data_IF_636861981251
#
_entry.id   IF_636861981251
#
_cell.length_a   1.000
_cell.length_b   1.000
_cell.length_c   1.000
_cell.angle_alpha   90.00
_cell.angle_beta   90.00
_cell.angle_gamma   90.00
#
_symmetry.space_group_name_H-M   'P 1'
#
loop_
_entity.id
_entity.type
_entity.pdbx_description
1 polymer ?
#
# COMPACT_ATOMS: atom_id res chain seq x y z
N UNK A 1 -0.40 -0.78 8.61
CA UNK A 1 0.41 -0.79 7.04
C UNK A 1 2.03 -0.56 7.79
N UNK A 2 2.82 0.08 8.22
CA UNK A 2 4.20 -0.43 8.64
C UNK A 2 4.19 -1.04 9.86
N UNK A 3 3.69 -1.55 10.12
CA UNK A 3 4.17 -3.19 11.28
C UNK A 3 4.69 -4.11 10.23
N UNK A 4 4.12 -4.19 9.11
CA UNK A 4 4.53 -5.35 8.27
C UNK A 4 5.93 -5.46 7.74
N UNK A 5 6.11 -3.86 7.44
CA UNK A 5 7.68 -3.63 7.45
C UNK A 5 8.45 -3.83 7.99
N UNK A 6 8.27 -3.90 9.30
CA UNK A 6 8.58 -3.99 10.91
C UNK A 6 8.85 -5.54 10.95
N UNK A 7 8.14 -6.69 10.57
CA UNK A 7 7.93 -7.92 10.53
C UNK A 7 9.20 -8.36 9.62
N UNK A 8 9.32 -7.73 8.43
CA UNK A 8 10.18 -8.59 7.58
C UNK A 8 11.11 -7.80 7.16
N UNK A 9 12.14 -8.40 8.23
CA UNK A 9 13.31 -7.67 8.19
C UNK A 9 14.56 -8.07 7.68
N UNK A 10 15.33 -7.69 7.35
CA UNK A 10 16.59 -8.09 6.18
C UNK A 10 17.60 -8.41 7.40
N UNK A 11 19.41 -9.56 6.61
CA UNK A 11 19.95 -10.04 7.17
C UNK A 11 20.81 -9.07 8.45
N UNK A 12 21.05 -7.80 8.61
CA UNK A 12 21.07 -6.86 8.60
C UNK A 12 20.54 -5.96 10.23
N UNK A 13 18.90 -6.60 10.23
CA UNK A 13 17.94 -6.53 11.07
C UNK A 13 17.08 -5.17 11.15
N UNK A 14 17.58 -4.66 9.74
CA UNK A 14 17.20 -3.25 8.92
C UNK A 14 15.48 -3.62 8.59
N UNK A 15 14.16 -2.74 8.84
CA UNK A 15 13.09 -2.94 7.96
C UNK A 15 13.35 -3.44 6.61
N UNK A 16 11.99 -4.12 6.00
CA UNK A 16 12.32 -3.88 4.17
C UNK A 16 11.60 -2.53 4.12
N UNK A 17 12.17 -1.87 3.33
CA UNK A 17 11.81 -0.73 2.47
C UNK A 17 10.34 -0.69 2.34
N UNK A 18 9.21 0.46 2.60
CA UNK A 18 7.66 0.56 2.90
C UNK A 18 7.37 1.47 1.65
N UNK A 19 6.96 1.27 0.92
CA UNK A 19 5.99 2.74 0.22
C UNK A 19 4.82 2.44 0.23
N UNK A 20 4.26 3.37 0.07
CA UNK A 20 2.40 4.04 0.10
C UNK A 20 2.00 4.24 -1.21
N UNK A 21 1.06 4.00 -1.62
CA UNK A 21 0.73 4.32 -3.06
C UNK A 21 -1.36 4.61 -2.69
N UNK A 22 -1.67 5.76 -2.70
CA UNK A 22 -3.42 5.84 -2.68
C UNK A 22 -4.09 5.75 -4.02
N UNK A 23 -4.70 5.00 -4.16
CA UNK A 23 -5.41 4.86 -5.43
C UNK A 23 -6.80 5.53 -5.63
N UNK A 24 -7.42 6.49 -4.48
CA UNK A 24 -8.32 7.50 -4.27
C UNK A 24 -7.91 8.48 -4.59
N UNK A 25 -8.69 8.92 -6.17
CA UNK A 25 -8.56 10.23 -7.11
C UNK A 25 -7.46 9.72 -7.88
N UNK A 26 -6.92 8.92 -8.26
CA UNK A 26 -6.06 8.81 -9.53
C UNK A 26 -6.49 8.30 -10.35
N UNK A 27 -6.52 9.18 -11.34
CA UNK A 27 -7.35 9.32 -12.67
C UNK A 27 -6.72 8.35 -13.97
N UNK A 28 -5.29 8.34 -13.61
CA UNK A 28 -4.61 7.86 -14.68
C UNK A 28 -3.75 6.94 -14.58
N UNK A 29 -3.57 5.90 -15.48
CA UNK A 29 -2.51 4.94 -15.54
C UNK A 29 -1.09 5.15 -15.73
N UNK A 30 -0.79 6.31 -16.47
CA UNK A 30 0.05 6.73 -16.29
C UNK A 30 1.04 7.04 -15.00
N UNK A 31 0.42 6.83 -13.91
CA UNK A 31 0.76 7.27 -12.74
C UNK A 31 2.03 6.24 -12.30
N UNK A 32 1.42 4.71 -12.92
CA UNK A 32 2.26 3.52 -12.42
C UNK A 32 3.69 3.60 -13.44
N UNK A 33 3.04 3.64 -14.68
CA UNK A 33 3.82 3.07 -15.71
C UNK A 33 4.74 4.13 -16.51
N UNK A 34 4.45 5.49 -16.29
CA UNK A 34 5.03 6.77 -16.39
C UNK A 34 4.27 7.03 -18.33
N UNK A 35 5.00 8.32 -18.95
CA UNK A 35 4.74 8.81 -19.79
C UNK A 35 5.88 8.76 -21.02
N UNK A 36 5.23 8.21 -22.17
CA UNK A 36 6.52 8.44 -23.59
C UNK A 36 6.92 9.16 -23.53
N UNK A 37 8.86 9.42 -23.09
CA UNK A 37 9.40 10.67 -22.97
C UNK A 37 9.45 11.46 -24.13
N UNK A 38 8.99 11.09 -25.10
CA UNK A 38 8.63 12.04 -26.00
C UNK A 38 7.94 13.10 -26.34
N UNK A 39 6.63 13.39 -25.52
CA UNK A 39 6.20 14.00 -24.62
C UNK A 39 6.84 15.42 -23.67
N UNK A 40 5.98 16.68 -24.28
CA UNK A 40 7.05 17.35 -23.18
C UNK A 40 6.54 17.36 -21.86
N UNK A 41 7.10 17.13 -20.76
CA UNK A 41 6.92 17.00 -19.30
C UNK A 41 6.55 15.79 -18.88
N UNK A 42 7.12 14.96 -19.77
CA UNK A 42 6.74 13.21 -19.13
C UNK A 42 7.66 13.48 -18.46
N UNK A 43 7.36 11.91 -17.58
CA UNK A 43 7.81 11.19 -16.20
C UNK A 43 7.78 10.16 -16.30
N UNK A 44 9.09 9.71 -15.61
CA UNK A 44 8.67 7.81 -15.47
C UNK A 44 7.40 7.74 -14.21
N UNK A 45 7.17 6.51 -14.17
CA UNK A 45 6.09 6.08 -13.07
C UNK A 45 6.48 6.23 -11.74
N UNK A 46 5.20 5.54 -10.99
CA UNK A 46 5.52 5.57 -9.29
C UNK A 46 6.39 4.56 -8.80
N UNK A 47 6.15 3.57 -9.78
CA UNK A 47 6.92 2.00 -9.36
C UNK A 47 8.37 2.79 -9.53
N UNK A 48 9.22 3.15 -10.61
CA UNK A 48 9.93 3.63 -10.70
C UNK A 48 10.50 4.35 -9.75
N UNK A 49 9.83 5.57 -9.88
CA UNK A 49 10.14 6.45 -8.36
C UNK A 49 10.30 5.96 -7.10
N UNK A 50 9.72 5.08 -6.94
CA UNK A 50 9.81 3.93 -5.68
C UNK A 50 10.91 3.32 -5.79
N UNK A 51 11.62 2.25 -6.50
CA UNK A 51 12.77 1.64 -7.04
C UNK A 51 13.57 2.90 -6.41
N UNK A 52 13.72 4.13 -6.75
CA UNK A 52 15.11 5.00 -6.97
C UNK A 52 15.44 5.58 -5.53
N UNK A 53 13.92 5.72 -5.22
CA UNK A 53 14.03 6.23 -3.42
C UNK A 53 14.52 5.39 -2.36
N UNK A 54 14.32 4.05 -2.93
CA UNK A 54 14.01 2.93 -1.51
C UNK A 54 15.78 2.10 -2.09
N UNK A 55 16.15 2.71 -3.25
CA UNK A 55 17.99 1.87 -3.55
C UNK A 55 17.40 0.16 -3.45
N UNK A 56 16.45 -0.39 -3.79
CA UNK A 56 15.73 -1.65 -3.37
C UNK A 56 15.14 -2.26 -4.74
N UNK A 57 14.81 -3.72 -5.20
CA UNK A 57 14.25 -4.38 -6.05
C UNK A 57 13.49 -4.90 -5.50
N UNK A 58 13.10 -5.17 -4.07
CA UNK A 58 12.40 -6.20 -3.23
C UNK A 58 11.91 -5.02 -1.88
N UNK A 59 11.15 -3.89 -2.69
CA UNK A 59 10.64 -2.95 -1.50
C UNK A 59 9.13 -3.86 -1.40
N UNK A 60 8.33 -3.57 -0.08
CA UNK A 60 6.97 -3.68 -0.19
C UNK A 60 6.08 -2.31 -0.38
N UNK A 61 5.13 -2.56 -1.31
CA UNK A 61 4.54 -1.65 -1.89
C UNK A 61 2.99 -1.55 -1.64
N UNK A 62 2.60 -0.99 -0.55
CA UNK A 62 1.45 -0.78 -0.06
C UNK A 62 0.45 -0.21 -0.91
N UNK A 63 -0.76 -0.62 -1.83
CA UNK A 63 -2.03 -0.09 -2.37
C UNK A 63 -3.06 0.31 -1.66
N UNK A 64 -3.38 1.50 -1.24
CA UNK A 64 -4.90 1.37 -0.54
C UNK A 64 -6.19 1.88 -1.99
N UNK A 65 -7.13 1.61 -1.24
CA UNK A 65 -8.24 2.00 -1.97
C UNK A 65 -8.48 1.43 -3.57
N UNK A 66 -8.16 0.45 -3.47
CA UNK A 66 -8.45 -0.83 -4.93
C UNK A 66 -9.68 -0.67 -5.11
N UNK A 67 -10.78 -0.78 -4.31
CA UNK A 67 -12.34 -0.10 -4.77
C UNK A 67 -12.44 1.00 -5.06
N UNK A 68 -11.79 1.60 -4.96
CA UNK A 68 -12.05 3.29 -5.56
C UNK A 68 -11.43 3.75 -7.04
N UNK A 69 -11.07 2.36 -7.41
CA UNK A 69 -10.66 2.56 -8.94
C UNK A 69 -11.78 2.67 -9.63
N UNK A 70 -11.88 3.93 -10.68
CA UNK A 70 -13.11 4.17 -11.50
C UNK A 70 -13.05 2.84 -12.73
N UNK A 71 -14.84 2.65 -12.85
CA UNK A 71 -14.98 1.79 -13.75
C UNK A 71 -14.70 2.34 -15.52
N UNK A 72 -14.36 3.72 -15.10
CA UNK A 72 -14.10 4.33 -16.79
C UNK A 72 -12.81 3.49 -17.17
N UNK A 73 -12.48 3.78 -18.99
CA UNK A 73 -11.17 3.92 -19.68
C UNK A 73 -10.01 3.49 -18.73
N UNK A 74 -9.96 4.98 -18.08
CA UNK A 74 -8.30 4.63 -17.43
C UNK A 74 -8.32 3.91 -16.40
N UNK A 75 -9.82 3.53 -15.37
CA UNK A 75 -9.88 2.78 -14.50
C UNK A 75 -8.77 1.52 -15.22
N UNK A 76 -9.80 1.15 -16.08
CA UNK A 76 -9.34 -0.18 -16.94
C UNK A 76 -7.82 -0.05 -17.09
N UNK A 77 -7.21 0.55 -17.69
CA UNK A 77 -5.66 1.08 -17.79
C UNK A 77 -5.24 0.90 -16.45
N UNK A 78 -5.25 1.42 -15.46
CA UNK A 78 -5.02 0.94 -14.05
C UNK A 78 -4.94 -0.17 -13.59
N UNK A 79 -6.04 -0.96 -13.29
CA UNK A 79 -6.13 -2.49 -13.41
C UNK A 79 -5.67 -3.58 -14.58
N UNK A 80 -4.91 -3.22 -15.76
CA UNK A 80 -4.65 -3.87 -16.43
C UNK A 80 -2.86 -3.35 -16.27
N UNK A 81 -2.16 -2.41 -15.68
CA UNK A 81 -1.11 -2.48 -15.30
C UNK A 81 -0.54 -2.77 -13.98
N UNK A 82 -1.70 -2.80 -12.72
CA UNK A 82 -1.47 -4.06 -11.29
C UNK A 82 -1.69 -5.36 -11.84
N UNK A 83 -2.54 -5.51 -12.84
CA UNK A 83 -2.46 -7.16 -13.22
C UNK A 83 -1.37 -7.90 -13.84
N UNK A 84 -0.80 -6.67 -14.27
CA UNK A 84 0.90 -7.21 -15.18
C UNK A 84 2.05 -7.00 -13.77
N UNK A 85 2.04 -6.25 -12.73
CA UNK A 85 2.75 -5.90 -11.90
C UNK A 85 2.51 -7.02 -10.82
N UNK A 86 1.77 -7.79 -10.55
CA UNK A 86 1.24 -9.20 -9.63
C UNK A 86 1.32 -10.40 -10.62
N UNK A 87 1.67 -10.59 -11.37
CA UNK A 87 1.11 -11.68 -12.48
C UNK A 87 2.50 -12.40 -12.30
N UNK A 88 2.86 -13.34 -12.00
CA UNK A 88 4.42 -14.25 -11.69
C UNK A 88 5.14 -13.91 -12.74
N UNK A 89 4.25 -14.18 -14.06
CA UNK A 89 4.76 -14.73 -14.87
C UNK A 89 5.20 -13.97 -16.31
N UNK A 90 5.08 -12.49 -15.76
CA UNK A 90 5.14 -11.01 -16.28
C UNK A 90 6.23 -10.15 -15.59
N UNK A 91 6.10 -10.19 -14.27
CA UNK A 91 6.49 -8.73 -13.16
C UNK A 91 7.87 -8.95 -12.85
N UNK A 92 8.70 -9.80 -13.84
CA UNK A 92 10.00 -9.92 -14.01
C UNK A 92 10.77 -9.09 -15.19
N UNK A 93 9.39 -8.53 -16.15
CA UNK A 93 9.85 -8.06 -17.19
C UNK A 93 9.01 -6.39 -17.57
N UNK A 94 9.03 -5.92 -16.34
CA UNK A 94 8.39 -4.75 -16.04
C UNK A 94 8.70 -3.59 -16.65
N UNK A 95 7.76 -3.01 -17.79
CA UNK A 95 8.83 -1.77 -18.50
C UNK A 95 7.88 -0.43 -18.18
N UNK A 96 8.92 0.58 -17.95
CA UNK A 96 8.29 2.15 -17.87
C UNK A 96 8.08 2.99 -19.19
N UNK A 97 7.25 3.19 -19.59
CA UNK A 97 7.02 3.91 -20.83
C UNK A 97 8.08 5.36 -21.02
N UNK A 98 8.76 5.64 -19.72
CA UNK A 98 9.54 6.66 -19.69
C UNK A 98 10.94 6.34 -20.65
N UNK A 99 11.27 5.24 -19.79
CA UNK A 99 13.11 4.52 -19.81
C UNK A 99 12.39 4.00 -21.39
N UNK A 100 11.43 3.08 -21.36
CA UNK A 100 11.69 2.55 -22.58
C UNK A 100 12.35 1.49 -23.04
N UNK A 101 11.94 0.28 -23.55
CA UNK A 101 13.18 -1.07 -23.34
C UNK A 101 13.76 -1.27 -22.55
N UNK A 102 13.50 -1.06 -21.06
CA UNK A 102 14.48 -1.33 -19.75
C UNK A 102 13.41 -2.40 -18.98
N UNK A 103 13.88 -3.26 -19.14
CA UNK A 103 13.00 -4.32 -18.13
C UNK A 103 13.69 -4.04 -16.54
N UNK A 104 12.69 -4.02 -15.77
CA UNK A 104 12.77 -4.13 -14.29
C UNK A 104 12.07 -5.21 -13.57
N UNK A 105 12.88 -5.82 -12.61
CA UNK A 105 12.09 -7.13 -12.18
C UNK A 105 11.73 -6.74 -10.74
N UNK A 106 10.46 -6.62 -10.84
CA UNK A 106 9.90 -6.43 -9.72
C UNK A 106 9.47 -7.97 -8.95
N UNK A 107 9.43 -8.85 -9.69
CA UNK A 107 9.10 -10.48 -9.15
C UNK A 107 9.80 -11.22 -7.63
N UNK A 108 10.43 -10.04 -7.50
CA UNK A 108 10.58 -9.93 -5.50
C UNK A 108 10.19 -9.14 -4.41
N UNK A 109 9.40 -7.87 -5.25
CA UNK A 109 8.64 -6.79 -4.83
C UNK A 109 7.13 -7.37 -4.21
N UNK A 110 6.84 -7.20 -2.69
CA UNK A 110 5.83 -7.50 -2.63
C UNK A 110 4.60 -6.31 -2.15
N UNK A 111 3.67 -6.89 -3.00
CA UNK A 111 2.38 -5.69 -3.27
C UNK A 111 1.54 -6.47 -2.10
N UNK A 112 0.97 -5.31 -1.64
CA UNK A 112 -0.44 -5.30 -0.94
C UNK A 112 -1.26 -4.32 -1.14
N UNK A 113 -2.18 -4.68 -1.32
CA UNK A 113 -3.78 -4.59 -1.80
C UNK A 113 -4.94 -4.02 -0.24
N UNK A 114 -5.31 -3.06 0.26
CA UNK A 114 -6.54 -2.83 0.89
C UNK A 114 -7.74 -2.08 0.21
N UNK A 115 -8.68 -2.78 0.33
CA UNK A 115 -9.98 -2.63 -0.05
C UNK A 115 -11.36 -2.50 0.94
N UNK A 116 -12.04 -1.92 0.88
CA UNK A 116 -13.34 -2.22 1.70
C UNK A 116 -14.23 -2.96 0.96
N UNK A 117 -14.74 -2.80 -0.06
CA UNK A 117 -15.85 -3.58 -0.98
C UNK A 117 -14.88 -4.12 -1.88
N UNK A 118 -15.04 -5.92 -1.97
CA UNK A 118 -15.11 -6.08 -2.88
C UNK A 118 -15.65 -6.39 -4.14
N UNK A 119 -16.81 -6.07 -4.43
CA UNK A 119 -17.46 -6.47 -5.86
C UNK A 119 -17.32 -5.12 -6.65
N UNK A 120 -16.53 -4.38 -6.26
CA UNK A 120 -16.16 -3.10 -6.24
C UNK A 120 -14.58 -3.19 -7.40
N UNK A 121 -13.97 -4.61 -7.01
CA UNK A 121 -12.63 -5.10 -7.70
C UNK A 121 -13.04 -5.89 -8.89
N UNK A 122 -12.31 -5.61 -9.80
CA UNK A 122 -12.23 -6.14 -11.34
C UNK A 122 -11.35 -7.55 -10.85
N UNK A 123 -12.70 -8.51 -11.30
CA UNK A 123 -12.40 -10.01 -11.05
C UNK A 123 -10.80 -10.96 -11.84
N UNK A 124 -10.34 -10.22 -12.40
CA UNK A 124 -9.09 -10.81 -13.07
C UNK A 124 -7.99 -10.67 -12.13
N UNK A 125 -7.90 -9.18 -11.44
CA UNK A 125 -7.28 -8.85 -10.73
C UNK A 125 -7.30 -9.31 -9.58
N UNK A 126 -8.20 -9.78 -8.86
CA UNK A 126 -8.83 -10.41 -7.74
C UNK A 126 -8.53 -11.74 -8.02
N UNK A 127 -8.50 -12.37 -9.07
CA UNK A 127 -8.19 -14.04 -9.17
C UNK A 127 -7.09 -14.14 -8.73
N UNK A 128 -6.01 -12.84 -8.73
CA UNK A 128 -4.16 -12.78 -8.52
C UNK A 128 -3.93 -12.47 -7.13
N UNK A 129 -4.74 -12.16 -6.84
CA UNK A 129 -4.75 -11.69 -4.65
C UNK A 129 -5.03 -12.82 -3.66
N UNK A 130 -4.26 -13.09 -3.14
CA UNK A 130 -4.46 -13.59 -1.74
C UNK A 130 -5.25 -13.04 -0.95
N UNK A 131 -6.13 -13.18 -0.56
CA UNK A 131 -7.07 -12.50 0.03
C UNK A 131 -7.36 -12.92 1.60
N UNK A 132 -6.85 -12.04 2.53
CA UNK A 132 -6.98 -12.04 4.01
C UNK A 132 -8.26 -11.20 4.30
N UNK A 133 -9.35 -12.18 5.26
CA UNK A 133 -10.28 -11.20 5.91
C UNK A 133 -9.90 -10.30 7.14
N UNK A 134 -10.50 -9.29 7.14
CA UNK A 134 -10.63 -8.68 8.69
C UNK A 134 -12.19 -8.81 8.95
N UNK A 135 -12.22 -9.29 10.22
CA UNK A 135 -13.63 -9.18 10.85
C UNK A 135 -13.69 -7.58 11.19
N UNK A 136 -14.81 -7.10 11.75
CA UNK A 136 -15.32 -5.91 12.25
C UNK A 136 -14.54 -6.09 13.92
N UNK A 137 -13.82 -5.24 14.25
CA UNK A 137 -13.69 -5.49 15.64
C UNK A 137 -14.61 -5.76 16.95
N UNK A 138 -14.52 -6.29 17.56
CA UNK A 138 -15.59 -6.08 19.07
C UNK A 138 -15.11 -5.23 19.87
N UNK A 139 -15.78 -4.90 20.58
CA UNK A 139 -15.80 -3.56 21.79
C UNK A 139 -14.26 -4.20 22.50
N UNK A 140 -14.16 -4.72 23.32
CA UNK A 140 -12.74 -5.80 24.05
C UNK A 140 -11.46 -5.49 22.92
N UNK A 141 -11.26 -5.60 21.81
CA UNK A 141 -10.64 -5.57 20.74
C UNK A 141 -9.76 -3.74 20.87
N UNK A 142 -11.48 -3.18 20.68
CA UNK A 142 -11.04 -1.63 20.52
C UNK A 142 -10.27 -1.32 21.43
N UNK A 143 -10.74 -1.71 22.79
CA UNK A 143 -10.11 -1.75 24.48
C UNK A 143 -8.35 -1.59 23.93
N UNK A 144 -8.30 -2.86 23.96
CA UNK A 144 -7.18 -3.04 24.19
C UNK A 144 -5.78 -2.42 22.48
N UNK A 145 -6.77 -2.25 21.49
CA UNK A 145 -5.90 -1.28 20.61
C UNK A 145 -5.94 -0.16 21.34
N UNK A 146 -6.84 0.39 21.40
CA UNK A 146 -6.65 2.14 22.54
C UNK A 146 -5.58 1.95 23.41
N UNK A 147 -5.68 1.20 24.65
CA UNK A 147 -4.82 0.88 26.05
C UNK A 147 -3.07 0.91 25.50
N UNK A 148 -3.16 -0.24 24.22
CA UNK A 148 -2.21 -1.14 23.73
C UNK A 148 -0.92 -0.02 23.05
N UNK A 149 -2.07 0.46 22.34
CA UNK A 149 -1.06 1.16 20.81
C UNK A 149 -1.51 2.36 20.89
N UNK A 150 -2.68 2.99 20.64
CA UNK A 150 -3.15 4.48 20.38
C UNK A 150 -2.81 5.64 21.69
N UNK A 151 -2.95 5.07 23.08
CA UNK A 151 -2.82 5.93 24.35
C UNK A 151 -1.08 6.35 23.98
N UNK A 152 -0.53 5.25 24.02
CA UNK A 152 1.10 4.94 24.29
C UNK A 152 1.67 6.07 23.46
N UNK A 153 1.32 5.98 22.03
CA UNK A 153 1.74 6.70 21.11
C UNK A 153 1.51 8.23 20.72
N UNK A 154 0.06 8.77 21.38
CA UNK A 154 -0.64 10.21 22.05
C UNK A 154 0.69 10.54 22.68
N UNK A 155 0.41 10.08 23.49
CA UNK A 155 1.08 10.25 24.79
C UNK A 155 2.80 10.83 24.57
N UNK A 156 2.94 9.70 24.01
CA UNK A 156 4.90 10.26 23.38
C UNK A 156 4.63 11.19 22.23
N UNK A 157 3.83 11.40 21.45
CA UNK A 157 4.14 12.62 20.63
C UNK A 157 3.57 14.04 21.48
N UNK A 158 2.62 13.80 22.45
CA UNK A 158 2.32 15.47 23.03
C UNK A 158 2.96 15.64 24.65
N UNK A 159 4.68 14.22 25.04
CA UNK A 159 5.44 14.63 25.68
C UNK A 159 4.59 14.65 27.38
N UNK A 160 3.29 13.77 27.34
CA UNK A 160 2.78 14.06 28.41
C UNK A 160 2.46 11.95 28.85
N UNK A 161 3.60 11.64 28.61
CA UNK A 161 3.79 9.95 29.17
C UNK A 161 3.98 10.23 31.00
N UNK A 162 3.05 9.22 31.64
CA UNK A 162 3.01 9.48 33.08
C UNK A 162 2.14 10.33 33.63
N UNK A 163 1.52 11.23 32.74
CA UNK A 163 0.69 12.58 33.11
C UNK A 163 -0.55 12.41 33.44
N UNK A 164 -1.05 11.46 32.11
CA UNK A 164 -2.69 11.08 32.25
C UNK A 164 -2.71 9.57 32.03
N UNK A 165 -3.64 9.14 33.21
CA UNK A 165 -4.16 7.77 32.78
C UNK A 165 -5.60 8.11 32.35
N UNK A 166 -6.05 7.20 31.80
CA UNK A 166 -7.29 6.93 30.93
C UNK A 166 -7.82 5.78 31.88
N UNK A 167 -9.21 5.43 32.62
CA UNK A 167 -9.80 4.11 33.24
C UNK A 167 -10.27 3.46 31.61
N UNK A 168 -10.16 2.37 32.30
CA UNK A 168 -10.87 1.10 31.13
C UNK A 168 -12.19 1.95 30.53
N UNK A 169 -13.28 2.17 32.04
CA UNK A 169 -14.40 2.91 31.79
C UNK A 169 -14.72 3.97 30.80
N UNK A 170 -13.97 4.77 30.47
CA UNK A 170 -13.72 6.21 30.00
C UNK A 170 -13.29 5.76 29.03
N UNK A 171 -12.24 4.88 28.56
CA UNK A 171 -11.65 4.08 27.41
C UNK A 171 -12.91 3.84 26.63
N UNK A 172 -13.94 3.14 27.19
CA UNK A 172 -14.96 2.29 26.77
C UNK A 172 -16.27 3.20 26.15
N UNK A 173 -16.36 4.42 27.10
CA UNK A 173 -17.55 5.15 27.27
C UNK A 173 -17.24 6.40 25.68
N UNK A 174 -15.74 6.39 25.23
CA UNK A 174 -15.17 7.20 24.39
C UNK A 174 -15.31 6.17 22.69
N UNK A 175 -15.57 4.95 23.14
CA UNK A 175 -15.24 4.43 21.97
C UNK A 175 -16.94 3.56 21.80
N UNK A 176 -17.88 3.97 22.15
CA UNK A 176 -19.12 3.68 22.11
C UNK A 176 -20.24 4.71 21.45
#
# INVERSE_FOLDING_TARGET
KKGIANCLKDINNDSRPFSFIALGGSSNGSIFDGHNYTYVGSTWGKIVDILIDKKCMNPIIFIDELDKVSRTEHGKEIIGILTHLIDSTQNDIFQDKYFGNVDLDLSKALFIFSYNDVDLIDKILLDRIHRIKFDNLILEDKIIICEKYLLPELYKNFGIENIIHFDENIIKYLIE
#
